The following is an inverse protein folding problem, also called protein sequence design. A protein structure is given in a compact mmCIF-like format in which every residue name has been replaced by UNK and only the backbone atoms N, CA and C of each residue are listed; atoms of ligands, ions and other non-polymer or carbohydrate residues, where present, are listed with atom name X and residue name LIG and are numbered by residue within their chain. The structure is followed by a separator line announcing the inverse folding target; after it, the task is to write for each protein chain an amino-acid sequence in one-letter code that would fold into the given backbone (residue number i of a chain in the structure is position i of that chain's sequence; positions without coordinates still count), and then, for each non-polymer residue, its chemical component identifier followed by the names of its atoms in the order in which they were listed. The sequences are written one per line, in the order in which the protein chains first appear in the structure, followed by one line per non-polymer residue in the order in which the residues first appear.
data_IF_746207339627
#
_entry.id   IF_746207339627
#
_cell.length_a   1.000
_cell.length_b   1.000
_cell.length_c   1.000
_cell.angle_alpha   90.00
_cell.angle_beta   90.00
_cell.angle_gamma   90.00
#
_symmetry.space_group_name_H-M   'P 1'
#
loop_
_entity.id
_entity.type
_entity.pdbx_description
1 polymer ?
#
# COMPACT_ATOMS: atom_id res chain seq x y z
N UNK A 1 10.99 -27.98 10.15
CA UNK A 1 10.75 -26.94 8.96
C UNK A 1 9.56 -26.54 9.34
N UNK A 2 8.35 -27.16 9.72
CA UNK A 2 7.20 -26.70 10.37
C UNK A 2 7.26 -25.56 10.99
N UNK A 3 8.08 -25.75 12.68
CA UNK A 3 7.73 -23.90 13.20
C UNK A 3 8.63 -22.77 12.27
N UNK A 4 9.68 -23.12 10.90
CA UNK A 4 9.70 -21.72 10.34
C UNK A 4 8.67 -21.83 9.41
N UNK A 5 8.23 -22.43 8.79
CA UNK A 5 6.70 -22.04 8.35
C UNK A 5 5.55 -21.56 8.71
N UNK A 6 4.93 -21.55 10.33
CA UNK A 6 4.21 -21.60 11.27
C UNK A 6 5.08 -19.90 11.08
N UNK A 7 6.54 -19.80 11.56
CA UNK A 7 6.84 -17.79 11.57
C UNK A 7 6.29 -17.11 9.94
N UNK A 8 6.50 -18.01 9.04
CA UNK A 8 5.84 -17.23 7.97
C UNK A 8 4.59 -17.50 7.94
N UNK A 9 3.63 -18.04 8.50
CA UNK A 9 1.99 -17.57 8.08
C UNK A 9 1.89 -16.56 9.24
N UNK A 10 2.82 -16.68 10.22
CA UNK A 10 2.00 -15.52 10.92
C UNK A 10 3.02 -13.82 10.29
N UNK A 11 3.93 -14.24 9.37
CA UNK A 11 4.50 -13.26 9.14
C UNK A 11 3.20 -12.58 8.28
N UNK A 12 2.81 -13.34 7.28
CA UNK A 12 1.90 -13.21 6.05
C UNK A 12 0.48 -12.42 6.37
N UNK A 13 -0.11 -13.27 7.64
CA UNK A 13 -1.41 -12.44 8.58
C UNK A 13 -0.90 -11.40 9.10
N UNK A 14 0.10 -10.74 9.58
CA UNK A 14 0.27 -9.75 10.05
C UNK A 14 0.86 -8.43 8.36
N UNK A 15 1.26 -8.65 7.68
CA UNK A 15 1.16 -8.29 5.87
C UNK A 15 -0.25 -8.07 5.58
N UNK A 16 -1.18 -9.11 5.59
CA UNK A 16 -2.42 -8.82 5.14
C UNK A 16 -3.30 -8.13 6.44
N UNK A 17 -2.96 -7.99 7.85
CA UNK A 17 -3.58 -7.15 8.46
C UNK A 17 -3.04 -5.46 7.95
N UNK A 18 -2.06 -5.11 7.91
CA UNK A 18 -1.82 -4.06 7.70
C UNK A 18 -2.63 -3.31 6.16
N UNK A 19 -2.05 -4.52 5.51
CA UNK A 19 -3.11 -4.14 3.93
C UNK A 19 -4.31 -3.80 4.18
N UNK A 20 -4.82 -4.57 4.72
CA UNK A 20 -6.66 -4.39 5.00
C UNK A 20 -6.78 -2.97 5.92
N UNK A 21 -5.76 -2.75 6.75
CA UNK A 21 -6.14 -1.26 7.47
C UNK A 21 -5.62 -0.55 6.69
N UNK A 22 -4.94 -0.34 5.72
CA UNK A 22 -4.48 0.56 4.87
C UNK A 22 -5.50 0.72 3.35
N UNK A 23 -5.78 0.03 3.05
CA UNK A 23 -7.03 0.32 2.25
C UNK A 23 -8.37 1.07 3.15
N UNK A 24 -8.97 0.55 3.98
CA UNK A 24 -9.72 0.90 4.75
C UNK A 24 -9.88 2.22 5.27
N UNK A 25 -8.39 2.81 5.30
CA UNK A 25 -8.08 4.44 5.27
C UNK A 25 -8.10 5.07 3.79
N UNK A 26 -7.87 4.04 2.98
CA UNK A 26 -8.34 4.87 1.33
C UNK A 26 -9.53 4.75 1.12
N UNK A 27 -10.53 4.45 1.58
CA UNK A 27 -11.59 4.55 1.08
C UNK A 27 -12.47 5.38 1.96
N UNK A 28 -11.78 5.70 3.25
CA UNK A 28 -12.12 6.81 3.74
C UNK A 28 -11.89 8.50 3.71
N UNK A 29 -10.80 8.15 2.66
CA UNK A 29 -9.63 9.60 1.83
C UNK A 29 -10.66 9.43 0.66
N UNK A 30 -11.09 8.41 0.18
CA UNK A 30 -12.23 8.64 -1.34
C UNK A 30 -13.58 8.76 -1.00
N UNK A 31 -13.84 8.77 -0.01
CA UNK A 31 -15.55 9.56 1.04
C UNK A 31 -14.92 10.73 1.29
N UNK A 32 -14.05 11.49 1.58
CA UNK A 32 -13.78 12.42 1.89
C UNK A 32 -13.94 13.51 0.96
N UNK A 33 -13.23 12.78 -0.58
CA UNK A 33 -12.75 13.59 -1.51
C UNK A 33 -14.33 13.49 -2.29
N UNK A 34 -15.26 12.65 -2.32
CA UNK A 34 -16.28 12.75 -2.73
C UNK A 34 -17.07 13.65 -2.46
N UNK A 35 -17.19 14.05 -0.82
CA UNK A 35 -18.13 14.85 0.03
C UNK A 35 -17.69 16.37 -0.31
N UNK A 36 -16.55 16.63 -0.76
CA UNK A 36 -15.53 17.95 -0.63
C UNK A 36 -15.00 17.85 -2.88
N UNK A 37 -15.67 17.64 -3.53
CA UNK A 37 -15.41 17.83 -4.84
C UNK A 37 -14.21 17.61 -5.32
N UNK A 38 -13.40 17.10 -4.52
CA UNK A 38 -11.75 17.36 -4.84
C UNK A 38 -11.09 15.81 -6.03
N UNK A 39 -10.40 16.48 -6.76
CA UNK A 39 -9.99 15.40 -7.21
C UNK A 39 -8.88 14.32 -6.90
N UNK A 40 -8.93 13.28 -7.49
CA UNK A 40 -7.91 11.79 -7.56
C UNK A 40 -6.71 12.02 -7.57
N UNK A 41 -5.83 13.11 -7.39
CA UNK A 41 -4.49 13.55 -8.66
C UNK A 41 -3.41 12.90 -7.10
N UNK A 42 -2.70 12.26 -7.59
CA UNK A 42 -1.58 10.84 -6.84
C UNK A 42 -0.74 10.73 -7.03
N UNK A 43 0.04 11.17 -8.11
CA UNK A 43 1.54 11.45 -8.97
C UNK A 43 2.29 11.37 -7.92
N UNK A 44 2.53 12.21 -7.47
CA UNK A 44 3.53 13.24 -6.53
C UNK A 44 3.62 12.56 -5.14
N UNK A 45 2.69 11.78 -4.73
CA UNK A 45 2.63 11.41 -3.41
C UNK A 45 3.04 10.19 -3.50
N UNK A 46 2.81 9.26 -4.26
CA UNK A 46 3.27 7.79 -4.73
C UNK A 46 4.91 7.56 -5.10
N UNK A 47 5.29 8.42 -5.44
CA UNK A 47 6.88 9.15 -5.98
C UNK A 47 7.89 9.23 -4.68
N UNK A 48 7.07 9.94 -3.69
CA UNK A 48 7.90 10.06 -2.39
C UNK A 48 7.32 9.13 -1.19
N UNK A 49 6.37 8.59 -1.55
CA UNK A 49 5.48 7.41 -0.74
C UNK A 49 7.09 6.11 -0.88
N UNK A 50 7.24 5.86 -2.04
CA UNK A 50 7.99 4.45 -2.47
C UNK A 50 9.45 4.89 -1.84
N UNK A 51 9.87 6.34 -2.55
CA UNK A 51 11.10 6.82 -2.35
C UNK A 51 11.50 6.77 -0.71
N UNK A 52 10.87 7.61 0.30
CA UNK A 52 10.35 7.57 1.24
C UNK A 52 11.01 5.66 2.07
N UNK A 53 10.16 4.34 1.41
CA UNK A 53 10.45 3.46 1.88
C UNK A 53 11.55 2.93 1.25
N UNK A 54 12.36 2.85 0.38
CA UNK A 54 13.53 2.48 0.07
C UNK A 54 14.89 3.41 1.07
N UNK A 55 14.47 4.31 1.24
CA UNK A 55 15.47 5.31 2.26
C UNK A 55 15.28 4.56 3.93
N UNK A 56 14.18 3.87 4.41
CA UNK A 56 13.98 3.62 5.42
C UNK A 56 14.25 2.00 5.84
N UNK A 57 13.69 1.32 4.32
CA UNK A 57 13.91 -0.07 4.74
C UNK A 57 14.99 -1.16 3.39
N UNK A 58 15.16 -0.27 2.81
CA UNK A 58 16.04 -0.67 1.35
C UNK A 58 17.54 -1.80 1.84
N UNK A 59 17.72 -2.63 1.86
CA UNK A 59 18.57 -3.43 1.77
C UNK A 59 18.71 -4.98 1.19
N UNK A 60 19.55 -5.64 1.54
CA UNK A 60 20.06 -7.27 0.89
C UNK A 60 18.35 -8.02 0.88
N UNK A 61 17.35 -7.80 1.94
CA UNK A 61 16.34 -8.85 1.44
C UNK A 61 15.05 -8.11 1.22
N UNK A 62 15.69 -6.71 1.20
CA UNK A 62 14.14 -5.57 0.59
C UNK A 62 15.13 -4.94 -0.27
N UNK A 63 15.33 -4.86 -1.36
CA UNK A 63 15.86 -4.60 -2.38
C UNK A 63 14.65 -3.10 -2.94
N UNK A 64 15.59 -1.72 -3.43
CA UNK A 64 15.27 -1.24 -3.80
C UNK A 64 13.82 -1.25 -5.11
N UNK A 65 14.30 -2.22 -5.72
CA UNK A 65 13.34 -2.96 -6.70
C UNK A 65 12.18 -3.81 -6.43
N UNK A 66 12.64 -4.61 -5.44
CA UNK A 66 11.41 -5.12 -4.85
C UNK A 66 10.38 -4.16 -4.05
N UNK A 67 11.03 -2.95 -3.56
CA UNK A 67 9.82 -2.19 -2.48
C UNK A 67 9.14 -1.03 -3.53
N UNK A 68 10.00 -1.08 -4.59
CA UNK A 68 8.65 -0.05 -5.75
C UNK A 68 8.11 -0.92 -7.05
N UNK A 69 8.35 -2.27 -6.98
CA UNK A 69 7.36 -3.27 -7.18
C UNK A 69 6.34 -3.65 -6.91
N UNK A 70 6.64 -3.72 -5.53
CA UNK A 70 5.40 -4.28 -4.43
C UNK A 70 4.23 -3.31 -4.11
N UNK A 71 5.08 -1.63 -3.98
CA UNK A 71 3.96 -0.54 -3.88
C UNK A 71 3.14 0.15 -4.72
N UNK A 72 3.72 -0.55 -6.61
CA UNK A 72 3.34 -0.10 -7.97
C UNK A 72 1.88 -0.90 -7.43
N UNK A 73 2.16 -2.25 -7.24
CA UNK A 73 0.58 -3.31 -7.13
C UNK A 73 -0.37 -2.57 -5.92
N UNK A 74 0.27 -2.35 -4.94
CA UNK A 74 -0.34 -2.21 -4.04
C UNK A 74 -1.52 -0.83 -4.46
N UNK A 75 -0.73 0.39 -4.71
CA UNK A 75 -1.41 1.70 -5.21
C UNK A 75 -2.19 1.57 -6.61
N UNK A 76 -1.92 0.79 -7.39
CA UNK A 76 -2.44 0.38 -8.56
C UNK A 76 -3.87 -0.04 -8.30
N UNK A 77 -3.67 -1.36 -7.09
CA UNK A 77 -5.49 -1.52 -6.26
C UNK A 77 -6.03 -0.01 -5.63
N UNK A 78 -5.03 0.46 -5.21
CA UNK A 78 -5.96 1.67 -4.05
C UNK A 78 -6.20 2.75 -4.78
N UNK A 79 -5.48 2.84 -6.09
CA UNK A 79 -6.70 3.64 -6.97
C UNK A 79 -7.84 3.19 -7.54
N UNK A 80 -7.93 1.95 -8.04
CA UNK A 80 -9.10 1.44 -8.50
C UNK A 80 -10.51 1.55 -7.25
N UNK A 81 -9.93 1.23 -5.83
CA UNK A 81 -10.69 1.27 -4.59
C UNK A 81 -11.51 2.64 -4.91
N UNK A 82 -10.24 3.62 -4.81
CA UNK A 82 -10.93 5.08 -4.89
C UNK A 82 -11.58 5.37 -5.54
N UNK A 83 -11.78 4.63 -7.03
CA UNK A 83 -12.26 5.09 -8.14
C UNK A 83 -13.52 4.89 -8.56
N UNK A 84 -14.01 3.51 -7.62
CA UNK A 84 -15.22 2.91 -7.39
C UNK A 84 -16.06 3.35 -6.41
N UNK A 85 -15.14 4.04 -5.40
CA UNK A 85 -15.86 4.86 -4.29
C UNK A 85 -16.49 6.03 -4.72
N UNK A 86 -16.13 6.76 -5.38
CA UNK A 86 -15.90 8.12 -6.20
C UNK A 86 -17.21 8.08 -6.91
N UNK A 87 -17.32 7.07 -8.09
CA UNK A 87 -18.42 6.31 -8.90
C UNK A 87 -19.68 6.55 -8.41
#
# INVERSE_FOLDING_TARGET
MDELREQIDECDDQIMTALDQRLKVVRQVADYKKNHNMPVKQTDRMDQLVKRLIDKFGDENLTDDFIAHLYGVIMEHAISLENETLS
#
